data_IF_693291511148
#
_entry.id   IF_693291511148
#
_cell.length_a   1.000
_cell.length_b   1.000
_cell.length_c   1.000
_cell.angle_alpha   90.00
_cell.angle_beta   90.00
_cell.angle_gamma   90.00
#
_symmetry.space_group_name_H-M   'P 1'
#
loop_
_entity.id
_entity.type
_entity.pdbx_description
1 polymer ?
#
# COMPACT_ATOMS: atom_id res chain seq x y z
N UNK A 1 7.01 -3.57 -6.22
CA UNK A 1 7.99 -3.37 -5.37
C UNK A 1 9.20 -4.47 -4.67
N UNK A 2 10.14 -4.24 -5.18
CA UNK A 2 11.30 -4.74 -5.00
C UNK A 2 12.69 -4.89 -3.74
N UNK A 3 12.21 -5.77 -3.51
CA UNK A 3 13.69 -5.94 -2.35
C UNK A 3 14.65 -5.57 -3.15
N UNK A 4 15.87 -5.04 -2.38
CA UNK A 4 16.84 -4.26 -2.53
C UNK A 4 17.84 -4.85 -2.05
N UNK A 5 18.23 -5.00 -0.79
CA UNK A 5 19.35 -5.84 0.02
C UNK A 5 18.98 -6.07 1.33
N UNK A 6 19.37 -6.54 2.21
CA UNK A 6 18.92 -7.15 3.59
C UNK A 6 20.50 -6.45 4.51
N UNK A 7 19.36 -5.64 5.53
CA UNK A 7 20.01 -5.45 6.62
C UNK A 7 20.99 -6.39 7.25
N UNK A 8 22.33 -6.66 7.67
CA UNK A 8 22.52 -7.58 8.45
C UNK A 8 22.80 -7.20 9.76
N UNK A 9 22.93 -5.73 10.32
CA UNK A 9 22.85 -4.70 11.43
C UNK A 9 21.68 -5.14 12.52
N UNK A 10 20.46 -4.90 11.76
CA UNK A 10 19.30 -5.08 12.53
C UNK A 10 18.51 -6.82 12.45
N UNK A 11 19.10 -7.87 11.63
CA UNK A 11 18.89 -8.63 11.33
C UNK A 11 19.25 -9.96 12.41
N UNK A 12 18.49 -10.68 13.10
CA UNK A 12 19.04 -12.11 13.87
C UNK A 12 18.49 -13.28 13.37
N UNK A 13 18.29 -14.10 14.26
CA UNK A 13 18.34 -15.41 14.07
C UNK A 13 16.65 -15.48 14.18
N UNK A 14 15.65 -14.19 14.33
CA UNK A 14 14.01 -14.55 14.28
C UNK A 14 13.47 -12.92 13.92
N UNK A 15 14.18 -12.54 13.37
CA UNK A 15 13.97 -11.36 12.07
C UNK A 15 14.62 -11.04 10.79
N UNK A 16 14.15 -11.00 9.67
CA UNK A 16 15.05 -10.37 9.08
C UNK A 16 14.55 -9.06 8.15
N UNK A 17 15.54 -7.91 8.20
CA UNK A 17 15.59 -6.82 7.78
C UNK A 17 16.35 -6.44 6.32
N UNK A 18 14.92 -5.83 5.72
CA UNK A 18 15.61 -5.83 4.05
C UNK A 18 15.06 -4.42 3.85
N UNK A 19 15.88 -3.86 2.75
CA UNK A 19 15.72 -2.25 1.83
C UNK A 19 14.92 -2.76 0.51
N UNK A 20 13.77 -2.27 0.72
CA UNK A 20 12.56 -1.94 -0.58
C UNK A 20 13.04 -0.64 -1.11
N UNK A 21 12.38 -0.88 -2.53
CA UNK A 21 12.56 -0.20 -3.56
C UNK A 21 10.95 -0.71 -4.75
N UNK A 22 10.47 0.49 -4.75
CA UNK A 22 10.55 1.85 -3.59
C UNK A 22 10.65 1.91 -2.00
N UNK A 23 10.99 2.49 -0.99
CA UNK A 23 10.80 2.70 0.21
C UNK A 23 9.38 2.30 0.80
N UNK A 24 9.15 1.13 1.41
CA UNK A 24 8.02 1.11 2.06
C UNK A 24 7.38 2.81 3.22
N UNK A 25 6.39 3.05 2.37
CA UNK A 25 5.53 4.30 3.55
C UNK A 25 4.27 3.68 4.29
N UNK A 26 3.75 5.13 5.45
CA UNK A 26 2.83 4.40 6.19
C UNK A 26 1.41 3.77 5.44
N UNK A 27 1.08 4.44 4.46
CA UNK A 27 -0.19 3.97 3.46
C UNK A 27 0.02 2.03 3.07
N UNK A 28 1.68 1.44 2.76
CA UNK A 28 1.68 0.43 2.49
C UNK A 28 2.26 -0.58 3.44
N UNK A 29 2.53 -0.09 4.68
CA UNK A 29 2.65 -0.85 5.64
C UNK A 29 1.35 -0.76 6.37
N UNK A 30 0.57 -0.61 6.40
CA UNK A 30 -1.03 -0.70 6.99
C UNK A 30 -1.42 -1.63 5.84
N UNK A 31 -1.49 -1.50 5.02
CA UNK A 31 -1.60 -3.11 3.52
C UNK A 31 -1.61 -4.23 3.98
N UNK A 32 -0.18 -4.03 4.40
CA UNK A 32 1.10 -5.21 5.00
C UNK A 32 0.75 -5.77 5.70
N UNK A 33 -0.14 -5.58 6.80
CA UNK A 33 -0.66 -5.61 8.19
C UNK A 33 -2.54 -6.11 7.87
N UNK A 34 -2.75 -5.60 7.51
CA UNK A 34 -4.25 -6.36 6.98
C UNK A 34 -4.17 -7.06 6.20
N UNK A 35 -3.24 -7.51 5.28
CA UNK A 35 -2.92 -8.75 4.40
C UNK A 35 -2.39 -10.20 5.45
N UNK A 36 -1.44 -9.63 6.13
CA UNK A 36 -1.10 -10.11 6.96
C UNK A 36 -1.65 -10.98 7.94
N UNK A 37 -3.06 -10.11 8.54
CA UNK A 37 -3.84 -10.44 9.39
C UNK A 37 -4.90 -11.90 9.09
N UNK A 38 -4.91 -11.69 7.74
CA UNK A 38 -5.92 -12.47 6.90
C UNK A 38 -5.26 -13.70 5.89
N UNK A 39 -3.55 -13.84 6.18
CA UNK A 39 -3.31 -14.62 5.33
C UNK A 39 -2.74 -15.93 6.60
N UNK A 40 -3.10 -16.89 6.08
CA UNK A 40 -3.27 -18.16 7.06
C UNK A 40 -1.75 -18.63 6.71
N UNK A 41 -1.22 -18.28 5.33
CA UNK A 41 0.34 -18.84 5.35
C UNK A 41 1.17 -18.53 6.02
N UNK A 42 1.19 -17.18 6.24
CA UNK A 42 1.77 -16.27 7.15
C UNK A 42 1.58 -15.88 8.47
N UNK A 43 0.60 -16.71 9.09
CA UNK A 43 0.23 -16.62 10.78
C UNK A 43 1.33 -17.05 11.22
N UNK A 44 1.74 -16.05 12.70
CA UNK A 44 2.50 -15.90 13.22
C UNK A 44 3.74 -14.97 12.97
N UNK A 45 4.26 -14.62 11.91
CA UNK A 45 5.11 -13.27 11.07
C UNK A 45 4.50 -12.13 11.76
N UNK A 46 5.34 -11.43 11.83
CA UNK A 46 4.88 -10.18 12.49
C UNK A 46 5.84 -9.36 11.52
N UNK A 47 5.38 -7.60 11.17
CA UNK A 47 6.55 -7.16 10.81
C UNK A 47 6.36 -5.79 11.05
N UNK A 48 7.90 -4.92 11.27
CA UNK A 48 8.27 -3.47 11.83
C UNK A 48 8.54 -2.65 10.37
N UNK A 49 8.62 -1.44 10.76
CA UNK A 49 9.17 -0.29 10.13
C UNK A 49 10.53 0.52 10.61
N UNK A 50 11.69 -0.24 10.48
CA UNK A 50 13.12 0.06 11.63
C UNK A 50 13.91 0.86 10.84
N UNK A 51 14.46 2.22 10.92
CA UNK A 51 15.21 2.66 10.22
C UNK A 51 15.04 2.91 8.40
N UNK A 52 13.86 3.11 8.06
CA UNK A 52 13.95 2.94 6.69
C UNK A 52 14.03 1.22 5.93
N UNK A 53 14.02 0.28 6.44
CA UNK A 53 13.84 -1.34 6.74
C UNK A 53 13.02 -1.94 6.99
N UNK A 54 12.38 -2.85 5.95
CA UNK A 54 11.10 -3.46 6.57
C UNK A 54 11.55 -5.03 7.72
N UNK A 55 11.44 -4.50 8.84
CA UNK A 55 12.04 -5.95 9.02
C UNK A 55 10.75 -6.88 9.70
N UNK A 56 11.00 -8.73 9.17
CA UNK A 56 10.07 -9.78 9.18
C UNK A 56 10.23 -10.43 10.08
N UNK A 57 9.09 -10.67 11.27
CA UNK A 57 9.62 -11.56 12.60
C UNK A 57 8.62 -12.57 12.13
N UNK A 58 10.10 -13.87 12.43
CA UNK A 58 9.17 -15.37 12.43
C UNK A 58 10.31 -16.12 12.96
N UNK A 59 9.53 -17.39 13.15
CA UNK A 59 10.44 -18.35 14.01
C UNK A 59 11.80 -18.89 13.49
N UNK A 60 11.16 -18.92 11.83
CA UNK A 60 12.46 -19.70 10.73
C UNK A 60 12.47 -19.13 9.45
N UNK A 61 13.44 -18.62 8.96
CA UNK A 61 13.08 -17.94 7.69
C UNK A 61 13.35 -18.87 6.60
N UNK A 62 12.69 -19.71 5.89
CA UNK A 62 13.03 -20.53 4.81
C UNK A 62 12.42 -19.97 3.27
N UNK A 63 12.72 -20.45 2.25
CA UNK A 63 12.54 -20.00 0.99
C UNK A 63 11.56 -19.91 0.44
N UNK A 64 10.81 -20.35 1.54
CA UNK A 64 8.99 -20.33 0.55
C UNK A 64 8.41 -19.53 1.71
N UNK A 65 8.94 -19.23 2.81
CA UNK A 65 8.58 -17.66 4.00
C UNK A 65 8.52 -16.19 2.88
N UNK A 66 9.87 -16.40 2.17
CA UNK A 66 10.82 -15.22 1.31
C UNK A 66 9.63 -15.01 0.30
N UNK A 67 9.20 -16.15 -0.61
CA UNK A 67 8.28 -16.00 -2.08
C UNK A 67 6.64 -15.52 -1.28
N UNK A 68 6.19 -15.88 0.03
CA UNK A 68 4.79 -15.27 1.00
C UNK A 68 5.04 -13.64 0.93
N UNK A 69 6.31 -13.57 1.28
CA UNK A 69 6.84 -12.23 1.75
C UNK A 69 6.77 -11.45 0.25
N UNK A 70 7.52 -11.84 -0.68
CA UNK A 70 7.37 -10.97 -1.79
C UNK A 70 5.99 -11.14 -1.92
N UNK A 71 5.57 -12.20 -2.32
CA UNK A 71 3.78 -11.91 -2.75
C UNK A 71 3.31 -10.62 -2.09
N UNK A 72 2.94 -10.70 -0.69
CA UNK A 72 2.77 -9.82 0.16
C UNK A 72 2.95 -8.49 0.13
N UNK A 73 4.25 -8.23 -0.50
CA UNK A 73 4.92 -6.68 -0.58
C UNK A 73 4.13 -6.42 -1.91
N UNK A 74 3.98 -6.93 -2.72
CA UNK A 74 3.26 -6.94 -4.07
C UNK A 74 1.75 -6.68 -4.09
N UNK A 75 1.16 -7.23 -3.58
CA UNK A 75 -0.27 -7.27 -3.31
C UNK A 75 -0.57 -6.02 -2.39
N UNK A 76 0.36 -5.79 -1.63
CA UNK A 76 -0.10 -4.69 -0.57
C UNK A 76 0.08 -3.30 -1.91
N UNK A 77 1.69 -3.11 -2.06
CA UNK A 77 1.90 -1.86 -2.91
C UNK A 77 0.43 -2.04 -4.34
N UNK A 78 -0.27 -3.15 -5.14
CA UNK A 78 -1.10 -3.05 -5.71
C UNK A 78 -2.25 -2.72 -4.96
N UNK A 79 -2.61 -2.56 -3.62
CA UNK A 79 -3.77 -2.59 -2.89
C UNK A 79 -3.76 -0.98 -2.97
N UNK A 80 -2.38 -0.78 -2.60
CA UNK A 80 -2.38 1.27 -2.11
C UNK A 80 -2.83 1.73 -3.73
N UNK A 81 -2.32 1.67 -4.43
CA UNK A 81 -1.93 2.36 -6.10
C UNK A 81 -3.29 2.09 -6.56
N UNK A 82 -4.45 0.78 -6.45
CA UNK A 82 -5.52 1.00 -6.65
C UNK A 82 -6.66 1.69 -5.97
N UNK A 83 -6.40 1.95 -5.13
CA UNK A 83 -6.88 3.12 -3.75
C UNK A 83 -7.13 4.74 -4.15
N UNK A 84 -5.63 4.65 -4.74
CA UNK A 84 -5.42 5.92 -4.96
C UNK A 84 -6.18 6.27 -6.43
N UNK A 85 -6.04 5.35 -7.68
CA UNK A 85 -6.88 5.48 -8.79
C UNK A 85 -8.05 5.76 -8.29
N UNK A 86 -8.97 4.82 -7.55
CA UNK A 86 -9.96 4.92 -7.35
C UNK A 86 -10.59 6.23 -7.04
N UNK A 87 -10.16 6.90 -5.63
CA UNK A 87 -10.11 8.20 -5.09
C UNK A 87 -9.61 9.36 -6.24
N UNK A 88 -8.89 9.19 -6.94
CA UNK A 88 -8.87 9.98 -8.03
C UNK A 88 -10.19 9.96 -9.40
N UNK A 89 -10.19 8.82 -9.53
CA UNK A 89 -11.82 8.26 -10.22
C UNK A 89 -13.09 9.01 -9.47
N UNK A 90 -12.87 9.30 -8.44
CA UNK A 90 -14.46 9.74 -7.76
C UNK A 90 -14.23 11.50 -8.13
N UNK A 91 -13.04 11.43 -7.72
CA UNK A 91 -12.87 13.51 -7.15
C UNK A 91 -12.84 13.69 -8.77
N UNK A 92 -12.65 13.24 -9.58
CA UNK A 92 -13.13 13.46 -11.46
C UNK A 92 -14.29 13.47 -11.87
N UNK A 93 -15.03 12.25 -11.45
CA UNK A 93 -16.56 12.02 -11.69
C UNK A 93 -17.11 13.26 -10.86
N UNK A 94 -16.66 13.57 -9.50
CA UNK A 94 -17.88 14.38 -8.46
C UNK A 94 -17.85 15.82 -9.22
N UNK A 95 -16.39 16.32 -9.30
CA UNK A 95 -16.08 17.19 -10.48
C UNK A 95 -17.30 17.55 -11.68
N UNK A 96 -17.23 16.45 -12.58
CA UNK A 96 -17.92 16.25 -13.58
C UNK A 96 -19.50 16.78 -13.22
N UNK A 97 -20.04 16.17 -12.43
CA UNK A 97 -21.32 16.05 -12.23
C UNK A 97 -21.53 17.75 -11.44
N UNK A 98 -20.67 17.96 -10.67
CA UNK A 98 -21.05 19.29 -10.17
C UNK A 98 -20.96 20.76 -11.65
N UNK A 99 -19.62 20.25 -12.15
CA UNK A 99 -19.89 21.32 -13.74
C UNK A 99 -21.08 21.30 -14.35
N UNK A 100 -21.76 19.88 -14.80
CA UNK A 100 -22.83 19.86 -15.59
C UNK A 100 -24.00 20.27 -14.81
N UNK A 101 -24.46 20.42 -13.55
CA UNK A 101 -25.11 21.31 -12.10
C UNK A 101 -25.19 22.33 -12.42
N UNK A 102 -23.93 23.09 -12.21
CA UNK A 102 -23.59 24.63 -12.84
C UNK A 102 -24.28 24.73 -14.20
N UNK A 103 -23.88 24.35 -15.14
CA UNK A 103 -24.08 24.59 -16.57
C UNK A 103 -25.78 24.72 -16.29
N UNK A 104 -26.59 23.72 -15.76
CA UNK A 104 -27.76 23.19 -16.06
C UNK A 104 -28.53 24.20 -15.69
N UNK A 105 -28.32 24.77 -14.28
CA UNK A 105 -28.33 26.23 -13.54
C UNK A 105 -28.08 27.48 -14.23
N UNK A 106 -27.79 27.39 -14.67
CA UNK A 106 -26.89 28.98 -15.67
C UNK A 106 -27.59 29.05 -16.93
N UNK A 107 -28.29 28.16 -17.74
CA UNK A 107 -29.03 27.76 -18.75
C UNK A 107 -30.15 28.00 -18.16
N UNK A 108 -31.06 27.41 -16.70
CA UNK A 108 -32.27 27.31 -16.98
C UNK A 108 -33.18 28.76 -16.28
N UNK A 109 -31.91 29.13 -15.32
CA UNK A 109 -32.32 31.01 -14.48
C UNK A 109 -31.63 31.45 -15.75
N UNK A 110 -30.92 31.86 -16.63
CA UNK A 110 -30.24 32.25 -17.97
C UNK A 110 -29.49 33.31 -17.18
N UNK A 111 -28.17 32.93 -16.43
CA UNK A 111 -27.97 34.05 -15.53
C UNK A 111 -26.35 33.30 -15.69
N UNK A 112 -25.67 34.56 -15.48
CA UNK A 112 -24.07 34.23 -15.83
C UNK A 112 -23.21 33.26 -14.64
N UNK A 113 -22.17 32.18 -14.96
CA UNK A 113 -21.68 31.72 -13.98
C UNK A 113 -20.38 32.89 -13.66
N UNK A 114 -20.02 32.82 -12.13
CA UNK A 114 -19.27 33.51 -11.47
C UNK A 114 -17.86 32.91 -11.26
#
# INVERSE_FOLDING_TARGET
>A
MKIKSINKELSDKRKVAFHTEPQIDAPVLEQIRRLLQQSLVLKGVGVELTEGCLVVIHPTFTPELARNVNDLLNAAENAVRLAKEDARKRAELEQTEKNNAIQSASSAFGVPIE
#
